data_IF_852430862048
#
_entry.id   IF_852430862048
#
_cell.length_a   1.000
_cell.length_b   1.000
_cell.length_c   1.000
_cell.angle_alpha   90.00
_cell.angle_beta   90.00
_cell.angle_gamma   90.00
#
_symmetry.space_group_name_H-M   'P 1'
#
loop_
_entity.id
_entity.type
_entity.pdbx_description
1 polymer ?
#
# COMPACT_ATOMS: atom_id res chain seq x y z
N UNK A 1 0.08 10.30 26.38
CA UNK A 1 -0.74 10.54 25.66
C UNK A 1 -0.77 9.92 24.00
N UNK A 2 -1.76 9.81 23.77
CA UNK A 2 -2.54 8.96 22.89
C UNK A 2 -2.68 9.30 21.36
N UNK A 3 -2.12 8.69 20.39
CA UNK A 3 -2.25 9.33 19.25
C UNK A 3 -2.99 8.14 18.12
N UNK A 4 -3.81 8.62 17.73
CA UNK A 4 -4.96 7.63 16.33
C UNK A 4 -5.22 9.17 15.16
N UNK A 5 -4.86 8.01 14.21
CA UNK A 5 -4.95 9.01 13.05
C UNK A 5 -6.33 8.61 12.35
N UNK A 6 -6.78 7.20 12.27
CA UNK A 6 -8.33 6.92 12.06
C UNK A 6 -9.14 6.61 12.74
N UNK A 7 -9.03 6.56 14.03
CA UNK A 7 -10.18 6.21 15.04
C UNK A 7 -10.13 7.35 15.91
N UNK A 8 -11.08 7.02 16.57
CA UNK A 8 -11.46 7.84 18.43
C UNK A 8 -10.45 7.41 18.77
N UNK A 9 -9.59 7.70 19.77
CA UNK A 9 -8.47 7.48 20.84
C UNK A 9 -9.19 7.16 22.15
N UNK A 10 -8.78 6.11 23.00
CA UNK A 10 -9.16 6.49 24.48
C UNK A 10 -8.81 7.35 25.25
N UNK A 11 -10.15 7.72 25.81
CA UNK A 11 -9.47 9.26 26.08
C UNK A 11 -8.83 8.80 27.69
N UNK A 12 -7.81 9.82 28.01
CA UNK A 12 -6.95 9.66 29.27
C UNK A 12 -7.97 9.61 30.17
N UNK A 13 -7.59 8.55 31.63
CA UNK A 13 -8.55 7.92 32.25
C UNK A 13 -9.02 8.73 33.81
N UNK A 14 -8.78 10.40 33.41
CA UNK A 14 -9.31 11.26 34.31
C UNK A 14 -10.32 11.56 34.81
N UNK A 15 -11.78 11.24 33.74
CA UNK A 15 -12.51 11.31 34.27
C UNK A 15 -13.32 10.13 35.33
N UNK A 16 -12.85 9.34 35.61
CA UNK A 16 -12.96 7.99 36.99
C UNK A 16 -12.42 8.79 37.90
N UNK A 17 -11.35 9.42 38.31
CA UNK A 17 -10.41 9.79 39.37
C UNK A 17 -11.25 11.83 39.59
N UNK A 18 -12.43 12.61 39.43
CA UNK A 18 -12.47 13.38 39.84
C UNK A 18 -13.02 13.33 41.20
N UNK A 19 -13.76 12.43 41.61
CA UNK A 19 -14.32 12.42 42.92
C UNK A 19 -13.31 12.01 43.89
N UNK A 20 -12.15 11.74 44.31
CA UNK A 20 -11.16 11.78 45.22
C UNK A 20 -10.17 12.64 45.27
N UNK A 21 -9.50 13.43 44.59
CA UNK A 21 -8.22 14.33 44.71
C UNK A 21 -8.52 15.89 45.14
N UNK A 22 -8.97 16.18 45.51
CA UNK A 22 -9.14 17.37 45.84
C UNK A 22 -8.33 18.45 46.43
N UNK A 23 -7.20 17.90 46.67
CA UNK A 23 -6.05 18.24 47.13
C UNK A 23 -4.89 18.54 46.63
N UNK A 24 -4.92 17.73 45.45
CA UNK A 24 -3.51 17.81 44.41
C UNK A 24 -3.32 18.47 43.08
N UNK A 25 -2.84 19.55 43.58
CA UNK A 25 -2.26 20.43 42.91
C UNK A 25 -1.69 19.78 41.33
N UNK A 26 -2.06 18.91 40.45
CA UNK A 26 -1.18 18.03 39.41
C UNK A 26 -1.64 19.24 38.18
N UNK A 27 -1.03 19.81 37.37
CA UNK A 27 -1.19 20.50 36.47
C UNK A 27 -2.21 19.50 35.51
N UNK A 28 -2.70 19.66 34.65
CA UNK A 28 -3.60 19.14 33.73
C UNK A 28 -2.75 18.19 32.64
N UNK A 29 -1.85 17.25 32.65
CA UNK A 29 -1.24 16.46 31.67
C UNK A 29 -1.98 15.92 30.89
N UNK A 30 -3.20 15.74 30.53
CA UNK A 30 -3.99 15.65 29.34
C UNK A 30 -4.64 16.38 28.52
N UNK A 31 -3.99 17.12 27.42
CA UNK A 31 -4.04 18.19 26.38
C UNK A 31 -4.51 17.65 24.99
N UNK A 32 -5.52 17.47 24.76
CA UNK A 32 -6.53 16.81 24.01
C UNK A 32 -6.00 17.72 22.82
N UNK A 33 -5.32 17.41 21.85
CA UNK A 33 -4.79 17.99 20.31
C UNK A 33 -5.06 17.71 19.07
N UNK A 34 -6.06 18.38 17.91
CA UNK A 34 -6.28 17.46 17.04
C UNK A 34 -5.88 17.62 16.00
N UNK A 35 -4.76 17.29 15.36
CA UNK A 35 -3.86 17.63 14.12
C UNK A 35 -4.62 17.24 12.66
N UNK A 36 -5.22 18.17 12.25
CA UNK A 36 -5.52 17.94 10.82
C UNK A 36 -4.76 17.79 9.73
N UNK A 37 -4.87 16.79 9.51
CA UNK A 37 -3.69 16.42 8.41
C UNK A 37 -4.40 16.59 6.53
N UNK A 38 -4.15 18.03 5.67
CA UNK A 38 -4.99 18.47 4.67
C UNK A 38 -4.46 16.80 3.63
N UNK A 39 -5.55 16.28 3.01
CA UNK A 39 -5.29 15.37 1.82
C UNK A 39 -6.33 14.33 2.32
N UNK A 40 -6.38 13.61 4.10
CA UNK A 40 -6.93 12.73 4.10
C UNK A 40 -7.99 12.57 3.90
N UNK A 41 -9.14 13.49 3.32
CA UNK A 41 -9.89 13.52 3.46
C UNK A 41 -10.77 12.70 2.10
N UNK A 42 -9.22 12.73 0.53
CA UNK A 42 -9.65 12.09 -0.30
C UNK A 42 -9.21 10.46 -0.73
N UNK A 43 -9.09 9.95 0.89
CA UNK A 43 -8.50 8.49 1.04
C UNK A 43 -9.77 8.10 0.97
N UNK A 44 -10.01 6.39 0.29
CA UNK A 44 -10.80 5.93 0.45
C UNK A 44 -11.09 4.99 1.65
N UNK A 45 -12.01 5.03 2.53
CA UNK A 45 -12.03 4.17 3.78
C UNK A 45 -12.85 2.89 3.71
N UNK A 46 -12.99 2.19 2.44
CA UNK A 46 -13.90 1.48 2.08
C UNK A 46 -13.15 -0.27 2.26
N UNK A 47 -13.51 -0.49 3.11
CA UNK A 47 -13.95 -2.02 3.66
C UNK A 47 -13.83 -3.12 2.39
N UNK A 48 -13.26 -4.18 2.45
CA UNK A 48 -13.59 -5.10 1.37
C UNK A 48 -15.18 -5.34 1.53
N UNK A 49 -15.75 -5.04 2.79
CA UNK A 49 -17.17 -5.70 2.31
C UNK A 49 -17.98 -4.53 1.70
N UNK A 50 -17.56 -3.37 1.67
CA UNK A 50 -18.55 -2.21 0.95
C UNK A 50 -18.40 -2.59 -0.68
N UNK A 51 -17.46 -3.62 -1.33
CA UNK A 51 -17.05 -3.73 -3.13
C UNK A 51 -18.82 -5.06 -3.07
N UNK A 52 -19.41 -4.28 -4.00
CA UNK A 52 -20.40 -5.24 -4.70
C UNK A 52 -19.81 -6.46 -5.27
N UNK A 53 -20.91 -7.82 -4.95
CA UNK A 53 -20.59 -8.88 -5.49
C UNK A 53 -19.68 -9.01 -6.54
N UNK A 54 -20.41 -7.99 -7.77
CA UNK A 54 -19.19 -8.39 -8.91
C UNK A 54 -18.22 -7.81 -9.15
N UNK A 55 -17.93 -6.53 -8.11
CA UNK A 55 -16.33 -5.95 -7.86
C UNK A 55 -15.62 -6.89 -7.14
N UNK A 56 -15.73 -7.60 -5.78
CA UNK A 56 -15.32 -8.68 -5.34
C UNK A 56 -14.88 -10.26 -6.68
N UNK A 57 -16.12 -10.29 -7.29
CA UNK A 57 -15.74 -11.50 -8.30
C UNK A 57 -14.04 -11.13 -9.29
N UNK A 58 -14.49 -9.85 -9.73
CA UNK A 58 -13.39 -9.16 -11.06
C UNK A 58 -12.21 -9.70 -10.11
N UNK A 59 -12.20 -8.85 -8.73
CA UNK A 59 -10.60 -8.57 -8.62
C UNK A 59 -10.36 -10.01 -7.91
N UNK A 60 -10.81 -10.72 -7.61
CA UNK A 60 -10.71 -12.50 -7.38
C UNK A 60 -10.47 -12.86 -8.45
N UNK A 61 -11.28 -12.94 -9.65
CA UNK A 61 -10.45 -13.46 -11.09
C UNK A 61 -9.40 -13.13 -11.50
N UNK A 62 -9.20 -11.25 -11.10
CA UNK A 62 -8.06 -10.48 -11.55
C UNK A 62 -7.01 -11.38 -10.87
N UNK A 63 -6.67 -11.12 -10.10
CA UNK A 63 -5.45 -11.24 -9.12
C UNK A 63 -4.94 -13.15 -8.62
N UNK A 64 -5.75 -14.27 -9.10
CA UNK A 64 -6.20 -15.20 -10.03
C UNK A 64 -5.12 -15.33 -11.21
N UNK A 65 -5.82 -14.87 -11.80
CA UNK A 65 -5.32 -14.53 -13.25
C UNK A 65 -3.88 -14.00 -13.72
N UNK A 66 -3.38 -13.28 -13.03
CA UNK A 66 -2.76 -11.95 -12.94
C UNK A 66 -1.32 -12.71 -12.14
N UNK A 67 -1.45 -13.23 -11.15
CA UNK A 67 -0.40 -14.88 -10.19
C UNK A 67 -0.11 -15.73 -11.46
N UNK A 68 -0.70 -16.30 -11.94
CA UNK A 68 -0.42 -17.11 -12.92
C UNK A 68 -0.26 -16.66 -14.39
N UNK A 69 -0.26 -15.51 -14.27
CA UNK A 69 -0.04 -14.93 -15.90
C UNK A 69 2.18 -14.98 -15.66
N UNK A 70 2.70 -14.99 -14.59
CA UNK A 70 3.63 -15.35 -14.34
C UNK A 70 4.50 -16.26 -13.61
N UNK A 71 3.93 -17.36 -13.86
CA UNK A 71 4.42 -18.92 -13.04
C UNK A 71 5.41 -18.97 -14.80
N UNK A 72 6.32 -18.89 -13.95
CA UNK A 72 7.51 -19.42 -14.75
C UNK A 72 7.69 -20.75 -15.11
N UNK A 73 7.79 -21.19 -16.71
CA UNK A 73 7.98 -22.49 -17.21
C UNK A 73 8.75 -23.56 -16.46
N UNK A 74 8.00 -24.43 -15.39
CA UNK A 74 8.62 -25.08 -14.54
C UNK A 74 9.99 -25.55 -15.20
N UNK A 75 9.45 -26.18 -16.49
CA UNK A 75 10.73 -26.54 -18.04
C UNK A 75 10.74 -25.41 -18.49
N UNK A 76 11.89 -24.36 -18.80
CA UNK A 76 12.37 -23.39 -19.56
C UNK A 76 13.27 -24.71 -20.53
N UNK A 77 12.71 -25.73 -21.46
CA UNK A 77 12.98 -25.86 -22.87
C UNK A 77 13.46 -24.66 -23.50
N UNK A 78 14.65 -23.90 -23.12
CA UNK A 78 15.02 -22.87 -24.16
C UNK A 78 15.26 -23.63 -25.55
N UNK A 79 14.22 -22.92 -26.15
CA UNK A 79 14.65 -23.39 -28.23
C UNK A 79 16.03 -23.03 -28.19
N UNK A 80 16.61 -23.92 -29.26
CA UNK A 80 18.20 -23.36 -29.30
C UNK A 80 18.63 -22.52 -28.37
N UNK A 81 19.10 -23.14 -27.31
CA UNK A 81 20.30 -23.23 -26.05
C UNK A 81 21.06 -23.31 -27.01
N UNK A 82 21.64 -24.63 -27.46
CA UNK A 82 23.17 -24.53 -28.29
C UNK A 82 23.41 -23.90 -29.43
N UNK A 83 22.39 -23.21 -30.43
CA UNK A 83 22.08 -22.22 -30.80
C UNK A 83 23.35 -21.40 -30.68
N UNK A 84 24.64 -21.14 -31.31
CA UNK A 84 25.52 -19.94 -31.43
C UNK A 84 24.68 -18.97 -31.79
N UNK A 85 24.45 -17.35 -31.37
CA UNK A 85 23.84 -16.44 -32.38
C UNK A 85 24.60 -16.23 -33.67
N UNK A 86 23.56 -16.03 -34.75
CA UNK A 86 24.33 -15.74 -35.76
C UNK A 86 25.35 -14.59 -35.68
N UNK A 87 26.36 -14.73 -36.28
CA UNK A 87 27.52 -13.48 -36.15
C UNK A 87 26.84 -12.39 -36.77
N UNK A 88 26.97 -11.33 -35.82
CA UNK A 88 26.50 -9.61 -36.83
C UNK A 88 27.28 -9.05 -37.09
N UNK A 89 27.66 -9.07 -38.55
CA UNK A 89 27.91 -8.52 -39.65
C UNK A 89 27.79 -6.95 -39.38
N UNK A 90 26.87 -6.80 -38.95
CA UNK A 90 26.64 -5.19 -38.24
C UNK A 90 25.38 -4.94 -37.34
N UNK A 91 25.66 -4.05 -36.22
CA UNK A 91 24.49 -4.10 -35.43
C UNK A 91 24.05 -2.74 -35.80
N UNK A 92 22.59 -3.74 -36.45
CA UNK A 92 22.04 -2.37 -36.85
C UNK A 92 21.06 -1.39 -35.86
N UNK A 93 20.72 -1.69 -34.59
CA UNK A 93 19.91 -1.59 -33.76
C UNK A 93 20.85 -0.48 -33.33
N UNK A 94 22.11 -0.35 -32.98
CA UNK A 94 23.16 0.66 -32.73
C UNK A 94 23.29 1.53 -34.16
N UNK A 95 23.60 1.09 -35.05
CA UNK A 95 23.54 1.98 -36.15
C UNK A 95 22.37 2.58 -36.29
N UNK A 96 20.67 2.07 -36.26
CA UNK A 96 19.56 2.99 -36.50
C UNK A 96 19.27 3.79 -35.19
N UNK A 97 20.05 3.55 -34.20
CA UNK A 97 19.66 4.31 -33.02
C UNK A 97 19.74 5.82 -33.05
N UNK A 98 18.80 6.93 -32.83
CA UNK A 98 18.31 8.08 -32.92
C UNK A 98 18.19 8.40 -31.32
N UNK A 99 19.47 9.52 -31.10
CA UNK A 99 19.46 10.08 -29.45
C UNK A 99 18.10 11.35 -30.05
N UNK A 100 17.47 11.43 -29.21
CA UNK A 100 17.18 12.93 -28.89
C UNK A 100 18.20 13.90 -28.24
N UNK A 101 18.64 15.01 -29.01
CA UNK A 101 19.16 16.24 -28.12
C UNK A 101 18.20 16.92 -27.57
#
# INVERSE_FOLDING_TARGET
MDVAIFSEVEKCAMEAFEMEQAEITKKSCCKDEIDVLEGLNQLTTNSFEDLDDIQKQVLFAYSYAYINLFEGLANSVIPHKDYSPPNLIKDIQVLDETYLI
#
